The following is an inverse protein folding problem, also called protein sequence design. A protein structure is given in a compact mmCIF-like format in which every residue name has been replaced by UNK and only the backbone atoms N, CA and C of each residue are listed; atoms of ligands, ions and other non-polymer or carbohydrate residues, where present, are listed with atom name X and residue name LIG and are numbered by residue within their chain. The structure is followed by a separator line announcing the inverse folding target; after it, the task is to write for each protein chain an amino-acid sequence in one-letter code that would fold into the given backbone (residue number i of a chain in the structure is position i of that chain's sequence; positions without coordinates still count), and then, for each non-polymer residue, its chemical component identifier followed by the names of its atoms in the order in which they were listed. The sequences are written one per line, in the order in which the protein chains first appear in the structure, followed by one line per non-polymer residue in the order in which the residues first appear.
data_IF_770711492414
#
_entry.id   IF_770711492414
#
_cell.length_a   1.000
_cell.length_b   1.000
_cell.length_c   1.000
_cell.angle_alpha   90.00
_cell.angle_beta   90.00
_cell.angle_gamma   90.00
#
_symmetry.space_group_name_H-M   'P 1'
#
loop_
_entity.id
_entity.type
_entity.pdbx_description
1 polymer ?
#
# COMPACT_ATOMS: atom_id res chain seq x y z
N UNK A 1 -11.88 8.36 5.46
CA UNK A 1 -12.16 7.75 4.62
C UNK A 1 -12.20 5.97 5.08
N UNK A 2 -11.31 5.15 5.36
CA UNK A 2 -11.61 3.73 6.13
C UNK A 2 -11.31 4.01 7.57
N UNK A 3 -11.15 3.28 7.90
CA UNK A 3 -10.22 2.22 9.60
C UNK A 3 -8.49 2.07 9.18
N UNK A 4 -7.81 2.38 10.37
CA UNK A 4 -6.57 1.99 10.51
C UNK A 4 -6.55 0.37 10.37
N UNK A 5 -5.65 -0.64 10.20
CA UNK A 5 -5.68 -1.93 10.10
C UNK A 5 -5.59 -2.58 11.47
N UNK A 6 -4.76 -1.82 12.38
CA UNK A 6 -3.81 -2.08 13.50
C UNK A 6 -4.91 -1.88 14.72
N UNK A 7 -6.18 -0.90 14.73
CA UNK A 7 -6.98 -0.67 15.90
C UNK A 7 -8.22 -0.40 14.70
N UNK A 8 -8.81 -1.79 14.29
CA UNK A 8 -10.33 -1.33 13.71
C UNK A 8 -10.94 -2.88 14.06
N UNK A 9 -12.25 -2.57 14.60
CA UNK A 9 -13.46 -3.45 15.23
C UNK A 9 -14.96 -3.18 14.07
N UNK A 10 -15.20 -4.57 13.30
CA UNK A 10 -15.93 -4.27 12.28
C UNK A 10 -17.33 -5.58 12.69
N UNK A 11 -18.36 -5.03 12.50
CA UNK A 11 -19.92 -6.12 12.73
C UNK A 11 -19.73 -7.30 12.10
N UNK A 12 -19.80 -8.20 12.31
CA UNK A 12 -18.97 -9.09 11.61
C UNK A 12 -20.84 -9.27 10.03
N UNK A 13 -21.78 -9.29 10.82
CA UNK A 13 -22.65 -8.92 9.98
C UNK A 13 -23.07 -8.31 8.58
N UNK A 14 -22.12 -7.00 8.89
CA UNK A 14 -21.82 -5.64 8.09
C UNK A 14 -21.28 -6.38 6.83
N UNK A 15 -19.99 -6.93 7.03
CA UNK A 15 -19.14 -8.13 5.97
C UNK A 15 -19.61 -8.58 4.79
N UNK A 16 -20.78 -9.52 5.11
CA UNK A 16 -20.98 -10.33 3.65
C UNK A 16 -20.11 -10.99 3.18
N UNK A 17 -20.44 -10.55 1.77
CA UNK A 17 -19.38 -11.33 0.65
C UNK A 17 -18.63 -10.35 0.04
N UNK A 18 -17.78 -9.17 1.10
CA UNK A 18 -16.95 -8.49 0.97
C UNK A 18 -15.51 -9.37 1.26
N UNK A 19 -14.50 -9.20 0.57
CA UNK A 19 -13.08 -9.64 1.18
C UNK A 19 -12.05 -8.72 0.99
N UNK A 20 -11.02 -8.70 1.27
CA UNK A 20 -9.45 -8.28 0.89
C UNK A 20 -9.23 -8.28 -0.48
N UNK A 21 -8.81 -7.07 -1.02
CA UNK A 21 -8.05 -7.33 -2.42
C UNK A 21 -7.04 -8.06 -2.62
N UNK A 22 -6.89 -9.45 -3.22
CA UNK A 22 -5.89 -10.26 -2.94
C UNK A 22 -4.64 -9.56 -4.37
N UNK A 23 -5.05 -8.81 -4.93
CA UNK A 23 -4.29 -7.73 -6.00
C UNK A 23 -3.54 -7.26 -5.02
N UNK A 24 -2.89 -6.52 -3.72
CA UNK A 24 -2.70 -6.04 -2.80
C UNK A 24 -1.56 -7.01 -1.91
N UNK A 25 -0.96 -7.66 -3.09
CA UNK A 25 0.23 -8.86 -2.56
C UNK A 25 1.25 -8.53 -1.58
N UNK A 26 1.90 -9.20 -1.01
CA UNK A 26 3.22 -9.06 0.07
C UNK A 26 2.20 -8.36 1.10
N UNK A 27 3.07 -7.14 1.39
CA UNK A 27 2.45 -6.17 2.09
C UNK A 27 1.22 -5.90 2.45
N UNK A 28 0.60 -6.06 1.86
CA UNK A 28 -0.88 -5.41 1.23
C UNK A 28 -0.87 -3.74 1.31
N UNK A 29 -0.30 -3.04 1.20
CA UNK A 29 -0.28 -1.75 1.78
C UNK A 29 -1.66 -0.57 1.10
N UNK A 30 -2.73 -0.56 2.23
CA UNK A 30 -3.90 0.14 1.71
C UNK A 30 -5.05 -0.55 1.94
N UNK A 31 -4.72 -1.89 1.78
CA UNK A 31 -5.80 -3.07 2.00
C UNK A 31 -7.07 -2.86 2.94
N UNK A 32 -6.77 -2.76 4.29
CA UNK A 32 -7.61 -1.47 5.31
C UNK A 32 -8.49 -0.81 4.95
N UNK A 33 -7.60 0.56 4.28
CA UNK A 33 -8.54 1.34 3.35
C UNK A 33 -9.43 0.91 2.54
N UNK A 34 -9.16 -0.14 1.72
CA UNK A 34 -10.02 -0.13 0.70
C UNK A 34 -11.13 -1.64 0.98
N UNK A 35 -10.75 -2.07 2.37
CA UNK A 35 -11.85 -3.21 2.54
C UNK A 35 -12.74 -2.23 3.58
N UNK A 36 -12.32 -1.36 4.39
CA UNK A 36 -13.35 -0.44 4.94
C UNK A 36 -13.78 0.87 4.53
N UNK A 37 -12.87 1.21 3.11
CA UNK A 37 -14.16 2.21 2.56
C UNK A 37 -15.52 1.36 1.70
N UNK A 38 -15.62 0.62 1.22
CA UNK A 38 -16.26 -0.22 0.38
C UNK A 38 -17.45 -0.46 1.83
N UNK A 39 -17.42 -1.25 2.99
CA UNK A 39 -18.43 -0.85 4.27
C UNK A 39 -19.16 -0.03 4.30
N UNK A 40 -18.23 1.24 3.86
CA UNK A 40 -19.29 2.48 3.69
C UNK A 40 -20.47 2.57 3.39
N UNK A 41 -20.85 1.38 2.07
CA UNK A 41 -21.97 1.30 1.60
C UNK A 41 -23.19 0.90 2.53
N UNK A 42 -22.63 0.15 3.45
CA UNK A 42 -23.60 -0.69 4.39
C UNK A 42 -23.34 0.39 5.89
N UNK A 43 -23.43 1.39 6.21
CA UNK A 43 -22.93 2.37 7.19
C UNK A 43 -21.59 3.23 7.33
N UNK A 44 -21.59 3.53 8.98
CA UNK A 44 -20.88 4.84 8.97
C UNK A 44 -19.34 4.37 9.43
N UNK A 45 -17.93 4.78 9.31
CA UNK A 45 -16.87 4.56 9.77
C UNK A 45 -16.26 5.23 10.76
N UNK A 46 -16.66 5.48 11.93
CA UNK A 46 -16.13 6.11 13.52
C UNK A 46 -14.69 6.20 13.78
N UNK A 47 -14.57 7.12 14.57
CA UNK A 47 -13.29 6.71 15.05
C UNK A 47 -13.48 6.89 16.78
N UNK A 48 -13.13 6.07 17.72
CA UNK A 48 -14.02 6.15 19.23
C UNK A 48 -12.23 6.44 19.35
N UNK A 49 -12.18 7.47 20.00
CA UNK A 49 -10.93 8.26 20.97
C UNK A 49 -10.68 7.67 22.44
N UNK A 50 -11.51 6.68 22.57
CA UNK A 50 -11.57 6.14 24.22
C UNK A 50 -11.07 4.97 24.31
N UNK A 51 -10.83 4.10 23.10
CA UNK A 51 -10.24 3.14 23.30
C UNK A 51 -8.41 3.25 21.91
N UNK A 52 -7.81 2.87 23.27
CA UNK A 52 -6.21 3.10 22.44
C UNK A 52 -5.71 1.80 22.34
N UNK A 53 -4.94 1.40 21.22
CA UNK A 53 -4.12 0.22 20.49
C UNK A 53 -3.04 0.74 20.94
N UNK A 54 -1.98 0.29 21.46
CA UNK A 54 -0.51 -0.14 21.09
C UNK A 54 -0.12 -0.73 20.05
N UNK A 55 0.47 0.03 19.17
CA UNK A 55 1.19 -0.48 18.18
C UNK A 55 3.03 -0.51 18.13
N UNK A 56 3.42 -1.12 18.37
CA UNK A 56 5.23 -1.86 18.04
C UNK A 56 4.87 -1.71 16.38
N UNK A 57 5.44 -0.89 15.59
CA UNK A 57 6.26 -0.84 14.55
C UNK A 57 7.50 -1.72 14.31
N UNK A 58 7.09 -2.77 13.66
CA UNK A 58 8.46 -2.97 13.06
C UNK A 58 8.93 -2.81 11.73
N UNK A 59 9.94 -2.52 11.82
CA UNK A 59 10.47 -1.44 10.76
C UNK A 59 11.04 -2.17 9.40
N UNK A 60 11.85 -3.41 9.71
CA UNK A 60 12.46 -4.56 8.94
C UNK A 60 11.51 -5.19 8.60
N UNK A 61 12.33 -6.51 7.64
CA UNK A 61 11.66 -7.74 7.64
C UNK A 61 10.73 -8.45 6.98
N UNK A 62 9.26 -7.46 6.57
CA UNK A 62 8.26 -8.18 5.86
C UNK A 62 8.57 -8.35 4.45
N UNK A 63 9.50 -7.19 3.93
CA UNK A 63 8.98 -7.22 2.34
C UNK A 63 10.38 -6.48 1.99
N UNK A 64 11.05 -6.58 0.43
CA UNK A 64 12.42 -5.34 0.94
C UNK A 64 12.03 -3.95 0.41
N UNK A 65 12.45 -2.92 0.58
CA UNK A 65 12.64 -1.62 0.58
C UNK A 65 11.98 -1.41 -0.66
N UNK A 66 12.66 -2.05 -1.75
CA UNK A 66 12.06 -1.54 -3.07
C UNK A 66 10.81 -2.25 -3.57
N UNK A 67 10.05 -3.22 -3.11
CA UNK A 67 8.77 -3.62 -3.02
C UNK A 67 7.98 -2.65 -2.52
N UNK A 68 8.06 -2.65 -1.38
CA UNK A 68 7.44 -2.27 -0.41
C UNK A 68 7.05 -0.30 -0.80
N UNK A 69 8.18 -0.21 -1.59
CA UNK A 69 8.45 1.58 -2.30
C UNK A 69 7.25 1.19 -3.62
N UNK A 70 7.56 0.24 -4.27
CA UNK A 70 6.55 0.40 -5.60
C UNK A 70 5.11 0.62 -4.91
N UNK A 71 4.67 -0.61 -4.07
CA UNK A 71 3.62 -0.47 -3.54
C UNK A 71 2.99 0.86 -2.53
N UNK A 72 3.82 1.83 -2.28
CA UNK A 72 3.50 2.94 -2.16
C UNK A 72 2.99 3.88 -2.88
N UNK A 73 3.03 3.57 -4.20
CA UNK A 73 2.46 4.25 -5.37
C UNK A 73 1.40 3.22 -5.84
N UNK A 74 1.59 1.89 -6.92
CA UNK A 74 1.00 1.75 -7.41
C UNK A 74 -0.59 1.39 -6.79
N UNK A 75 -0.36 0.75 -5.73
CA UNK A 75 -1.62 0.34 -4.85
C UNK A 75 -2.47 1.82 -4.49
N UNK A 76 -2.14 2.99 -4.52
CA UNK A 76 -3.01 4.19 -4.38
C UNK A 76 -3.37 4.39 -5.32
N UNK A 77 -2.68 4.36 -6.61
CA UNK A 77 -2.88 4.94 -7.69
C UNK A 77 -4.15 3.09 -8.11
N UNK A 78 -3.82 2.17 -8.15
CA UNK A 78 -4.86 0.93 -8.64
C UNK A 78 -6.08 1.58 -7.89
N UNK A 79 -6.40 1.87 -6.40
CA UNK A 79 -7.17 2.18 -5.32
C UNK A 79 -8.18 3.44 -6.10
N UNK A 80 -7.65 4.02 -6.49
CA UNK A 80 -8.13 5.42 -7.17
C UNK A 80 -9.08 4.96 -8.30
N UNK A 81 -8.58 3.84 -9.30
CA UNK A 81 -8.94 3.54 -10.58
C UNK A 81 -10.00 2.83 -10.17
N UNK A 82 -10.03 2.02 -9.09
CA UNK A 82 -11.03 0.72 -8.62
C UNK A 82 -12.44 1.58 -8.07
N UNK A 83 -11.58 2.71 -7.51
CA UNK A 83 -12.95 3.44 -6.95
C UNK A 83 -13.15 3.63 -5.74
N UNK A 84 -12.33 2.65 -4.96
CA UNK A 84 -12.66 2.66 -3.08
C UNK A 84 -11.44 3.58 -2.23
N UNK A 85 -10.48 4.67 -3.12
CA UNK A 85 -9.86 5.46 -2.52
C UNK A 85 -9.90 6.80 -3.29
N UNK A 86 -10.42 7.63 -2.22
CA UNK A 86 -10.37 9.10 -3.28
C UNK A 86 -8.82 9.95 -3.62
N UNK A 87 -8.51 10.34 -4.46
CA UNK A 87 -7.50 10.92 -5.21
C UNK A 87 -7.13 11.93 -3.89
N UNK A 88 -8.09 12.89 -3.15
CA UNK A 88 -7.92 13.56 -1.95
C UNK A 88 -6.85 13.43 -1.10
N UNK A 89 -6.85 11.85 -0.94
CA UNK A 89 -6.33 11.12 0.40
C UNK A 89 -5.38 10.35 -0.05
N UNK A 90 -5.21 9.63 -1.01
CA UNK A 90 -4.04 9.31 -2.04
C UNK A 90 -3.12 9.73 -2.52
N UNK A 91 -3.43 11.10 -2.76
CA UNK A 91 -2.11 11.64 -3.65
C UNK A 91 -1.26 12.46 -2.30
N UNK A 92 -1.62 12.88 -1.25
CA UNK A 92 -0.56 13.88 -0.26
C UNK A 92 0.11 12.43 0.65
N UNK A 93 -0.64 11.33 0.95
CA UNK A 93 -0.26 9.90 1.64
C UNK A 93 1.13 9.24 0.67
N UNK A 94 0.80 9.33 -0.87
CA UNK A 94 1.80 9.36 -1.45
C UNK A 94 3.11 10.18 -1.32
N UNK A 95 2.94 11.32 -1.67
CA UNK A 95 3.74 12.65 -1.81
C UNK A 95 4.31 12.50 -0.43
N UNK A 96 4.22 12.26 0.97
CA UNK A 96 4.48 12.30 2.08
C UNK A 96 5.48 11.12 2.30
N UNK A 97 4.87 9.69 1.39
CA UNK A 97 6.24 8.32 1.48
C UNK A 97 7.17 8.99 0.58
N UNK A 98 6.77 9.56 -0.84
CA UNK A 98 8.16 9.58 -1.87
C UNK A 98 9.17 10.88 -1.00
N UNK A 99 8.37 12.01 -0.33
CA UNK A 99 9.42 13.17 0.20
C UNK A 99 10.32 12.44 1.03
N UNK A 100 9.36 11.66 2.25
CA UNK A 100 10.16 10.77 3.19
C UNK A 100 11.21 9.96 2.96
N UNK A 101 10.69 8.96 1.59
CA UNK A 101 12.06 8.49 1.07
C UNK A 101 13.03 9.04 0.29
N UNK A 102 12.61 10.52 -0.42
CA UNK A 102 13.85 10.97 -1.16
C UNK A 102 14.48 11.36 -0.03
N UNK A 103 14.48 12.56 0.80
CA UNK A 103 14.95 13.46 1.76
C UNK A 103 15.55 12.20 3.04
N UNK A 104 15.25 11.62 3.18
CA UNK A 104 16.48 10.65 4.22
C UNK A 104 16.90 9.44 3.25
N UNK A 105 16.78 8.91 2.35
CA UNK A 105 17.57 8.60 1.29
C UNK A 105 19.14 9.31 1.55
N UNK A 106 19.12 10.34 1.22
CA UNK A 106 20.84 11.06 1.40
C UNK A 106 21.59 10.52 3.03
N UNK A 107 21.23 10.48 3.82
CA UNK A 107 21.12 9.84 5.21
C UNK A 107 20.30 9.13 5.82
N UNK A 108 20.26 8.11 5.76
CA UNK A 108 19.31 6.88 5.87
C UNK A 108 18.91 6.19 7.56
N UNK A 109 18.11 6.22 7.70
CA UNK A 109 18.12 5.51 9.59
C UNK A 109 18.64 4.21 9.31
N UNK A 110 19.22 3.14 10.22
CA UNK A 110 19.91 1.90 9.51
C UNK A 110 18.91 0.89 9.84
N UNK A 111 17.60 1.36 10.40
CA UNK A 111 16.61 0.11 10.19
C UNK A 111 15.55 0.42 9.06
N UNK A 112 15.61 1.47 8.41
CA UNK A 112 14.79 1.74 6.71
C UNK A 112 15.61 1.67 5.94
N UNK A 113 15.37 0.78 4.98
CA UNK A 113 15.83 0.61 3.77
C UNK A 113 15.33 2.12 2.37
N UNK A 114 15.67 3.17 2.69
CA UNK A 114 15.12 4.51 2.16
C UNK A 114 15.62 4.32 0.53
N UNK A 115 16.81 3.91 0.34
CA UNK A 115 16.98 3.98 -0.83
C UNK A 115 16.52 2.78 -2.08
N UNK A 116 16.38 1.67 -1.28
CA UNK A 116 15.43 1.12 -1.97
C UNK A 116 13.68 0.92 -2.28
N UNK A 117 13.26 1.64 -0.77
CA UNK A 117 12.21 2.51 -1.55
C UNK A 117 11.77 3.25 -1.93
N UNK A 118 12.76 4.35 -2.47
CA UNK A 118 12.86 5.68 -3.33
C UNK A 118 13.25 5.12 -5.14
N UNK A 119 14.02 4.03 -5.10
CA UNK A 119 13.73 2.89 -6.27
C UNK A 119 12.73 2.17 -6.91
N UNK A 120 12.23 1.79 -5.91
CA UNK A 120 10.54 1.04 -5.82
C UNK A 120 9.30 2.65 -6.38
N UNK A 121 9.61 3.56 -5.64
CA UNK A 121 8.44 4.63 -5.77
C UNK A 121 8.88 5.06 -7.05
N UNK A 122 10.38 5.45 -8.00
CA UNK A 122 10.84 5.93 -9.15
C UNK A 122 9.92 4.42 -10.05
N UNK A 123 10.40 3.50 -10.38
CA UNK A 123 9.81 2.34 -10.72
C UNK A 123 8.23 2.50 -11.07
N UNK A 124 7.26 2.66 -9.67
CA UNK A 124 6.32 2.33 -10.42
C UNK A 124 6.03 3.78 -10.45
N UNK A 125 6.69 4.87 -10.31
CA UNK A 125 6.04 6.72 -10.91
C UNK A 125 6.17 6.17 -12.65
N UNK A 126 7.34 5.63 -13.09
CA UNK A 126 7.77 5.01 -14.64
C UNK A 126 6.43 4.03 -15.19
N UNK A 127 5.68 3.02 -14.55
CA UNK A 127 4.78 2.37 -15.05
C UNK A 127 3.82 2.73 -14.68
N UNK A 128 3.32 3.73 -14.08
CA UNK A 128 2.05 4.27 -13.72
C UNK A 128 1.49 5.20 -15.11
N UNK A 129 2.95 6.20 -15.29
CA UNK A 129 3.32 7.20 -16.65
C UNK A 129 3.04 6.08 -17.76
N UNK A 130 3.37 4.69 -18.14
CA UNK A 130 3.23 3.89 -19.11
C UNK A 130 2.19 3.41 -19.33
N UNK A 131 0.92 3.60 -17.88
CA UNK A 131 -0.05 2.90 -18.23
C UNK A 131 -0.48 1.74 -17.25
N UNK A 132 0.77 1.26 -16.78
CA UNK A 132 1.27 0.10 -16.17
C UNK A 132 0.92 0.08 -14.84
N UNK A 133 -0.41 -0.21 -14.27
CA UNK A 133 -1.38 -0.24 -12.48
C UNK A 133 -1.44 -1.88 -12.56
N UNK A 134 -0.35 -2.54 -12.10
CA UNK A 134 -0.52 -3.91 -11.54
C UNK A 134 0.30 -4.16 -10.29
N UNK A 135 -0.73 -4.17 -9.26
CA UNK A 135 0.13 -4.03 -7.70
C UNK A 135 0.71 -5.40 -7.51
N UNK A 136 0.17 -6.52 -8.44
CA UNK A 136 1.14 -7.30 -8.78
C UNK A 136 2.24 -7.60 -8.99
N UNK A 137 3.29 -6.59 -9.60
CA UNK A 137 4.05 -6.63 -10.67
C UNK A 137 5.39 -6.81 -9.23
N UNK A 138 5.33 -6.68 -8.03
CA UNK A 138 6.29 -6.79 -6.86
C UNK A 138 6.70 -8.28 -6.77
N UNK A 139 6.26 -8.74 -6.98
CA UNK A 139 6.10 -10.60 -7.34
C UNK A 139 7.40 -10.54 -8.41
N UNK A 140 7.46 -9.91 -9.25
CA UNK A 140 8.42 -10.41 -10.23
C UNK A 140 9.65 -9.47 -10.13
N UNK A 141 9.72 -8.37 -9.52
CA UNK A 141 10.62 -7.29 -8.72
C UNK A 141 11.87 -8.60 -7.75
N UNK A 142 13.28 -8.37 -8.49
CA UNK A 142 14.32 -9.33 -8.26
C UNK A 142 14.32 -11.14 -8.57
N UNK A 143 13.23 -10.74 -9.25
CA UNK A 143 13.35 -12.70 -9.80
C UNK A 143 14.41 -12.36 -11.49
N UNK A 144 15.62 -12.98 -10.72
CA UNK A 144 16.65 -13.33 -12.30
C UNK A 144 15.24 -13.48 -13.50
N UNK A 145 15.32 -13.08 -14.40
CA UNK A 145 14.52 -13.58 -15.55
C UNK A 145 15.21 -14.81 -16.27
N UNK A 146 14.94 -16.16 -16.11
CA UNK A 146 15.08 -16.98 -16.62
C UNK A 146 14.85 -16.86 -18.42
N UNK A 147 14.94 -17.61 -19.29
CA UNK A 147 14.87 -17.39 -20.70
C UNK A 147 14.11 -18.18 -20.24
N UNK A 148 12.33 -18.11 -20.50
CA UNK A 148 11.31 -18.89 -20.85
C UNK A 148 10.07 -18.64 -19.87
N UNK A 149 10.19 -17.50 -18.97
CA UNK A 149 9.20 -16.93 -18.29
C UNK A 149 7.56 -16.74 -19.29
N UNK A 150 6.83 -17.12 -18.79
CA UNK A 150 5.79 -16.50 -19.89
C UNK A 150 5.13 -15.04 -19.66
N UNK A 151 5.74 -14.31 -18.67
CA UNK A 151 5.65 -12.91 -18.58
C UNK A 151 6.67 -12.51 -19.23
N UNK A 152 7.66 -12.70 -19.50
CA UNK A 152 8.55 -12.01 -20.67
C UNK A 152 8.08 -10.58 -21.36
#
# INVERSE_FOLDING_TARGET
LGAYGCNMSIRAAKIGKLRFDERLVLYGWQEDIDFTSQLRSCGRVVAVNTIRGIHLGIKTGRVSGERFGYSQIVNPVYLIKKGTMPATFALPLMARNLAANLVRSVRPESYIDRRGRLRGNILAIIHVLTGRIEPEYVLDMGRIRHPGDPRA
#
